data_IF_970663922319
#
_entry.id   IF_970663922319
#
_cell.length_a   1.000
_cell.length_b   1.000
_cell.length_c   1.000
_cell.angle_alpha   90.00
_cell.angle_beta   90.00
_cell.angle_gamma   90.00
#
_symmetry.space_group_name_H-M   'P 1'
#
loop_
_entity.id
_entity.type
_entity.pdbx_description
1 polymer ?
#
# COMPACT_ATOMS: atom_id res chain seq x y z
N UNK A 1 -16.35 3.54 30.80
CA UNK A 1 -15.63 2.63 31.69
C UNK A 1 -13.92 3.26 31.50
N UNK A 2 -12.93 3.41 32.36
CA UNK A 2 -11.94 3.73 32.06
C UNK A 2 -10.78 1.94 31.45
N UNK A 3 -11.09 2.23 30.12
CA UNK A 3 -9.97 0.89 29.95
C UNK A 3 -8.85 1.20 30.16
N UNK A 4 -7.97 -0.06 30.08
CA UNK A 4 -6.16 0.38 30.17
C UNK A 4 -5.77 0.83 29.27
N UNK A 5 -4.52 1.30 29.74
CA UNK A 5 -4.23 2.61 28.62
C UNK A 5 -3.68 2.35 28.00
N UNK A 6 -3.59 2.40 26.24
CA UNK A 6 -3.05 1.47 25.16
C UNK A 6 -1.48 2.03 25.13
N UNK A 7 -0.87 1.47 24.73
CA UNK A 7 0.58 1.35 23.71
C UNK A 7 0.42 2.65 22.30
N UNK A 8 1.42 3.03 22.28
CA UNK A 8 1.23 3.62 20.30
C UNK A 8 2.69 4.57 20.22
N UNK A 9 3.11 4.19 19.18
CA UNK A 9 4.32 4.97 18.69
C UNK A 9 4.24 6.17 18.05
N UNK A 10 5.40 6.68 19.19
CA UNK A 10 5.68 8.09 18.64
C UNK A 10 6.48 8.24 17.48
N UNK A 11 6.20 8.82 16.42
CA UNK A 11 6.41 8.69 14.75
C UNK A 11 7.80 9.52 14.78
N UNK A 12 7.84 10.57 16.06
CA UNK A 12 9.15 11.08 15.74
C UNK A 12 10.33 11.00 16.86
N UNK A 13 10.13 10.49 17.40
CA UNK A 13 11.50 9.43 18.11
C UNK A 13 11.49 8.03 17.95
N UNK A 14 10.36 6.82 16.89
CA UNK A 14 9.94 5.88 16.98
C UNK A 14 10.22 5.32 18.19
N UNK A 15 9.71 5.58 19.52
CA UNK A 15 10.00 5.03 20.73
C UNK A 15 8.34 5.07 21.10
N UNK A 16 7.78 3.83 21.86
CA UNK A 16 6.60 3.92 22.24
C UNK A 16 6.14 4.92 23.45
N UNK A 17 4.66 5.56 23.36
CA UNK A 17 4.09 6.17 24.35
C UNK A 17 2.88 5.10 24.88
N UNK A 18 2.72 5.30 26.57
CA UNK A 18 1.42 5.02 26.97
C UNK A 18 0.47 6.13 26.68
N UNK A 19 -0.31 5.80 25.85
CA UNK A 19 -1.78 6.45 25.63
C UNK A 19 -2.97 6.40 26.72
N UNK A 20 -3.71 7.21 27.92
CA UNK A 20 -4.59 7.37 28.58
C UNK A 20 -6.22 7.20 27.50
N UNK A 21 -6.99 6.36 27.53
CA UNK A 21 -7.71 5.74 26.36
C UNK A 21 -9.25 5.57 27.59
N UNK A 22 -10.56 6.89 26.95
CA UNK A 22 -11.60 6.02 27.03
C UNK A 22 -11.88 4.93 26.37
N UNK A 23 -12.55 3.79 26.28
CA UNK A 23 -14.07 2.93 25.70
C UNK A 23 -15.18 3.89 25.26
N UNK A 24 -15.02 3.79 24.30
CA UNK A 24 -16.22 4.66 23.24
C UNK A 24 -17.18 4.13 22.49
N UNK A 25 -17.12 2.49 22.34
CA UNK A 25 -17.58 1.49 21.98
C UNK A 25 -16.76 0.31 21.84
N UNK A 26 -18.05 -0.56 21.91
CA UNK A 26 -17.57 -2.00 21.68
C UNK A 26 -18.57 -3.06 21.53
N UNK A 27 -18.64 -2.89 19.62
CA UNK A 27 -19.17 -4.30 18.72
C UNK A 27 -19.06 -5.48 19.02
N UNK A 28 -19.23 -5.94 17.76
CA UNK A 28 -19.18 -7.51 17.82
C UNK A 28 -17.60 -7.80 17.38
N UNK A 29 -16.99 -7.06 16.96
CA UNK A 29 -15.98 -7.41 16.13
C UNK A 29 -14.58 -5.87 16.47
N UNK A 30 -15.06 -4.75 16.12
CA UNK A 30 -14.61 -4.04 16.84
C UNK A 30 -14.86 -3.05 18.00
N UNK A 31 -13.76 -2.89 18.57
CA UNK A 31 -13.62 -1.71 19.92
C UNK A 31 -12.97 -0.43 19.40
N UNK A 32 -13.69 0.76 19.92
CA UNK A 32 -12.85 1.99 19.73
C UNK A 32 -12.90 2.97 20.80
N UNK A 33 -11.15 3.49 20.89
CA UNK A 33 -11.15 3.95 21.63
C UNK A 33 -10.66 5.04 21.54
N UNK A 34 -10.67 5.86 22.62
CA UNK A 34 -10.62 7.35 21.95
C UNK A 34 -9.45 7.93 23.34
N UNK A 35 -8.49 8.93 23.37
CA UNK A 35 -7.12 9.70 24.23
C UNK A 35 -8.01 10.44 25.01
N UNK A 36 -7.98 10.22 26.03
CA UNK A 36 -8.72 10.96 27.40
C UNK A 36 -8.82 12.85 27.09
N UNK A 37 -7.39 13.11 26.67
CA UNK A 37 -6.96 14.51 26.16
C UNK A 37 -7.87 14.68 25.25
N UNK A 38 -7.89 13.75 24.29
CA UNK A 38 -8.55 14.55 22.94
C UNK A 38 -9.75 14.84 22.91
N UNK A 39 -10.24 16.34 21.66
CA UNK A 39 -11.55 16.76 21.69
C UNK A 39 -11.65 16.80 20.35
N UNK A 40 -12.94 14.98 20.09
CA UNK A 40 -12.80 14.90 19.03
C UNK A 40 -14.18 15.26 18.80
N UNK A 41 -13.99 15.96 17.10
CA UNK A 41 -15.49 16.30 16.48
C UNK A 41 -15.94 15.63 15.44
N UNK A 42 -16.20 14.22 16.02
CA UNK A 42 -16.54 13.40 15.10
C UNK A 42 -17.30 12.30 15.61
N UNK A 43 -18.79 11.87 14.75
CA UNK A 43 -19.17 10.40 15.56
C UNK A 43 -18.32 9.80 15.44
N UNK A 44 -17.94 9.25 16.45
CA UNK A 44 -16.84 8.02 16.67
C UNK A 44 -18.06 6.48 17.39
N UNK A 45 -19.29 7.14 17.40
CA UNK A 45 -20.41 5.89 17.91
C UNK A 45 -20.95 5.17 16.73
N UNK A 46 -21.21 6.51 15.63
CA UNK A 46 -21.44 5.78 14.03
C UNK A 46 -20.24 5.10 13.54
N UNK A 47 -18.87 5.62 13.61
CA UNK A 47 -17.82 5.06 12.95
C UNK A 47 -17.92 3.57 13.46
N UNK A 48 -17.63 3.53 14.80
CA UNK A 48 -17.66 2.24 15.81
C UNK A 48 -18.71 1.00 14.61
N UNK A 49 -20.14 1.47 14.80
CA UNK A 49 -21.63 1.09 14.40
C UNK A 49 -20.80 0.15 12.75
N UNK A 50 -20.76 1.61 11.69
CA UNK A 50 -20.23 1.61 10.72
C UNK A 50 -19.27 0.68 10.15
N UNK A 51 -17.87 0.68 10.97
CA UNK A 51 -17.18 0.25 10.85
C UNK A 51 -17.34 -1.63 10.93
N UNK A 52 -17.86 -1.98 12.18
CA UNK A 52 -18.30 -3.37 12.75
C UNK A 52 -19.18 -4.08 11.98
N UNK A 53 -20.14 -3.14 11.56
CA UNK A 53 -21.62 -3.84 10.74
C UNK A 53 -20.83 -4.12 9.13
N UNK A 54 -20.33 -3.16 8.43
CA UNK A 54 -20.14 -2.68 7.05
C UNK A 54 -18.07 -3.00 6.82
N UNK A 55 -17.40 -1.81 7.20
CA UNK A 55 -16.08 -2.12 6.63
C UNK A 55 -15.42 -3.51 6.75
N UNK A 56 -15.76 -3.97 8.41
CA UNK A 56 -15.21 -5.23 9.03
C UNK A 56 -15.53 -6.11 8.04
N UNK A 57 -16.79 -6.55 7.95
CA UNK A 57 -17.21 -7.70 7.03
C UNK A 57 -17.12 -7.49 5.46
N UNK A 58 -16.92 -6.45 5.34
CA UNK A 58 -16.58 -6.64 3.90
C UNK A 58 -14.75 -6.36 2.90
N UNK A 59 -14.23 -6.04 4.03
CA UNK A 59 -12.68 -6.46 4.13
C UNK A 59 -12.35 -7.32 4.30
N UNK A 60 -12.83 -8.38 5.51
CA UNK A 60 -12.57 -9.79 5.81
C UNK A 60 -12.74 -10.61 4.79
N UNK A 61 -13.74 -10.20 3.97
CA UNK A 61 -14.52 -11.12 2.41
C UNK A 61 -13.47 -11.32 1.47
N UNK A 62 -12.95 -9.97 1.45
CA UNK A 62 -11.72 -9.43 0.40
C UNK A 62 -10.63 -10.32 0.81
N UNK A 63 -10.05 -9.71 1.83
CA UNK A 63 -8.52 -10.32 2.35
C UNK A 63 -8.25 -11.68 3.34
N UNK A 64 -9.42 -12.04 3.63
CA UNK A 64 -9.53 -12.67 4.51
C UNK A 64 -9.39 -12.33 6.27
N UNK A 65 -9.66 -13.16 7.40
CA UNK A 65 -9.80 -12.90 8.96
C UNK A 65 -8.37 -11.77 9.42
N UNK A 66 -8.77 -11.20 10.52
CA UNK A 66 -7.00 -10.85 10.87
C UNK A 66 -6.83 -12.20 11.90
N UNK A 67 -5.53 -11.84 12.64
CA UNK A 67 -5.11 -12.51 13.34
C UNK A 67 -5.94 -12.57 14.94
N UNK A 68 -5.65 -12.83 16.04
CA UNK A 68 -6.38 -12.71 17.15
C UNK A 68 -5.41 -13.23 18.21
N UNK A 69 -4.41 -12.48 18.26
CA UNK A 69 -3.01 -12.43 19.72
C UNK A 69 -3.52 -12.55 20.78
N UNK A 70 -4.34 -11.71 21.34
CA UNK A 70 -4.73 -12.05 22.66
C UNK A 70 -5.50 -12.56 23.05
N UNK A 71 -6.96 -13.58 22.16
CA UNK A 71 -7.93 -14.12 22.50
C UNK A 71 -9.10 -13.34 21.94
N UNK A 72 -9.54 -12.46 22.02
CA UNK A 72 -10.33 -11.66 22.93
C UNK A 72 -11.48 -11.23 21.01
N UNK A 73 -11.28 -11.62 20.35
CA UNK A 73 -11.92 -11.63 19.08
C UNK A 73 -12.17 -10.07 18.48
N UNK A 74 -11.41 -9.46 18.95
CA UNK A 74 -11.69 -8.01 18.27
C UNK A 74 -10.84 -7.12 18.22
N UNK A 75 -10.82 -6.51 16.69
CA UNK A 75 -9.77 -5.14 16.34
C UNK A 75 -10.00 -3.94 17.36
N UNK A 76 -8.82 -3.78 18.25
CA UNK A 76 -9.08 -2.30 18.52
C UNK A 76 -8.71 -1.07 17.63
N UNK A 77 -9.19 0.18 17.84
CA UNK A 77 -9.22 1.21 17.21
C UNK A 77 -9.02 2.69 18.00
N UNK A 78 -7.45 2.93 18.31
CA UNK A 78 -7.40 4.04 18.92
C UNK A 78 -7.65 5.50 18.24
N UNK A 79 -8.10 6.40 18.47
CA UNK A 79 -8.61 7.71 18.07
C UNK A 79 -7.75 8.40 19.16
N UNK A 80 -6.47 8.88 18.44
CA UNK A 80 -5.70 9.82 19.48
C UNK A 80 -4.97 11.10 18.68
N UNK A 81 -3.92 12.17 19.22
CA UNK A 81 -3.44 12.92 18.51
C UNK A 81 -2.55 12.27 18.31
N UNK A 82 -2.05 11.77 17.08
CA UNK A 82 -0.53 10.89 16.68
C UNK A 82 0.59 11.81 16.64
N UNK A 83 1.83 11.41 17.27
CA UNK A 83 2.59 12.10 17.44
C UNK A 83 3.83 12.03 16.20
N UNK A 84 3.70 12.37 15.46
CA UNK A 84 4.37 12.39 13.62
C UNK A 84 4.87 13.89 13.89
N UNK A 85 5.09 14.98 14.60
CA UNK A 85 5.29 16.07 14.82
C UNK A 85 4.37 17.11 13.64
N UNK A 86 3.43 16.76 12.71
CA UNK A 86 2.87 17.41 12.59
C UNK A 86 2.28 19.08 13.36
N UNK A 87 2.36 20.05 12.22
CA UNK A 87 2.07 21.34 12.30
C UNK A 87 0.83 22.10 11.71
N UNK A 88 -0.02 22.81 11.94
CA UNK A 88 -1.08 23.21 11.21
C UNK A 88 -0.46 23.72 9.66
N UNK A 89 -0.96 22.91 8.93
CA UNK A 89 -0.65 22.74 7.81
C UNK A 89 0.47 22.25 7.11
N UNK A 90 1.09 21.47 7.93
CA UNK A 90 1.87 20.19 7.51
C UNK A 90 1.77 19.05 7.00
N UNK A 91 2.68 18.45 6.54
CA UNK A 91 2.32 16.73 6.48
C UNK A 91 2.08 16.45 7.34
N UNK A 92 1.15 15.19 7.69
CA UNK A 92 0.73 14.59 8.78
C UNK A 92 1.03 12.51 8.84
N UNK A 93 0.88 11.69 9.68
CA UNK A 93 0.21 10.72 9.99
C UNK A 93 -1.05 10.11 10.00
N UNK A 94 -1.97 10.23 8.91
CA UNK A 94 -3.47 10.17 9.18
C UNK A 94 -3.86 8.84 9.91
N UNK A 95 -3.31 7.73 9.95
CA UNK A 95 -3.32 6.64 10.72
C UNK A 95 -2.43 5.57 10.80
N UNK A 96 -2.44 4.62 11.21
CA UNK A 96 -0.99 3.32 10.74
C UNK A 96 -1.72 2.40 11.49
N UNK A 97 -1.02 1.21 10.94
CA UNK A 97 -0.83 -0.02 12.05
C UNK A 97 0.47 -0.55 12.30
N UNK A 98 0.47 -0.74 13.59
CA UNK A 98 1.96 -1.10 13.69
C UNK A 98 2.33 -2.61 14.14
N UNK A 99 3.34 -2.93 13.44
CA UNK A 99 3.19 -4.48 13.44
C UNK A 99 4.00 -5.27 14.90
N UNK A 100 4.12 -4.36 15.59
CA UNK A 100 4.63 -4.99 17.00
C UNK A 100 3.94 -5.26 17.53
N UNK A 101 2.62 -4.50 17.75
CA UNK A 101 1.03 -5.42 18.64
C UNK A 101 1.06 -6.95 18.56
N UNK A 102 1.43 -7.50 17.18
CA UNK A 102 1.32 -8.88 16.79
C UNK A 102 2.30 -9.83 18.15
N UNK A 103 3.16 -9.11 18.47
CA UNK A 103 4.76 -9.85 19.52
C UNK A 103 3.73 -9.65 20.97
N UNK A 104 4.12 -10.37 22.15
CA UNK A 104 4.15 -9.78 23.09
C UNK A 104 5.00 -9.32 23.38
N UNK A 105 4.79 -8.10 24.51
CA UNK A 105 5.65 -6.80 25.35
C UNK A 105 6.49 -7.77 25.42
N UNK A 106 7.47 -6.61 25.23
CA UNK A 106 9.40 -6.75 26.06
C UNK A 106 9.06 -5.75 26.55
N UNK A 107 9.19 -5.76 27.74
CA UNK A 107 9.50 -4.35 29.27
C UNK A 107 11.03 -4.18 28.55
N UNK A 108 12.36 -4.87 27.94
CA UNK A 108 13.45 -4.10 27.73
C UNK A 108 13.91 -3.47 26.72
N UNK A 109 12.57 -3.47 25.58
CA UNK A 109 12.19 -3.09 24.32
C UNK A 109 12.09 -1.04 24.25
N UNK A 110 12.41 -0.38 23.60
CA UNK A 110 11.87 0.75 23.42
C UNK A 110 10.14 0.82 22.72
N UNK A 111 10.51 0.05 22.40
CA UNK A 111 8.64 -0.07 21.23
C UNK A 111 8.44 -1.01 22.13
N UNK A 112 7.53 -1.09 22.59
CA UNK A 112 6.08 -1.60 23.48
C UNK A 112 4.69 -2.25 22.29
N UNK A 113 4.63 -3.32 23.02
CA UNK A 113 3.63 -3.85 22.33
C UNK A 113 2.00 -4.25 23.17
N UNK A 114 1.07 -3.79 22.39
CA UNK A 114 -0.28 -4.21 23.50
C UNK A 114 -0.36 -5.80 22.86
N UNK A 115 0.18 -6.52 22.25
CA UNK A 115 -0.33 -7.99 22.05
C UNK A 115 -1.57 -7.87 21.96
N UNK A 116 -1.97 -7.11 20.68
CA UNK A 116 -3.22 -7.35 19.98
C UNK A 116 -3.26 -6.49 18.32
N UNK A 117 -4.53 -7.18 18.04
CA UNK A 117 -5.08 -5.77 16.50
C UNK A 117 -5.35 -4.58 16.92
N UNK A 118 -4.32 -3.81 16.91
CA UNK A 118 -4.62 -2.12 16.77
C UNK A 118 -4.40 -1.22 15.60
N UNK A 119 -5.34 -0.66 15.22
CA UNK A 119 -5.57 0.27 14.31
C UNK A 119 -5.21 1.79 15.11
N UNK A 120 -4.18 2.70 14.66
CA UNK A 120 -4.04 3.98 15.41
C UNK A 120 -4.68 5.08 14.88
N UNK A 121 -5.52 5.38 14.77
CA UNK A 121 -6.08 7.01 13.61
C UNK A 121 -5.83 8.60 14.29
N UNK A 122 -4.78 9.17 13.72
CA UNK A 122 -5.25 10.70 14.07
C UNK A 122 -7.12 11.11 14.40
N UNK A 123 -6.96 11.65 15.77
CA UNK A 123 -8.32 12.37 15.97
C UNK A 123 -8.27 13.91 15.66
N UNK A 124 -7.14 14.39 14.80
CA UNK A 124 -6.83 15.75 15.37
C UNK A 124 -6.86 16.40 13.42
N UNK A 125 -5.73 15.79 12.65
CA UNK A 125 -5.78 16.28 11.40
C UNK A 125 -6.39 15.75 10.83
N UNK A 126 -6.76 14.65 10.96
CA UNK A 126 -7.63 13.70 9.83
C UNK A 126 -9.17 13.84 10.34
N UNK A 127 -9.73 14.70 11.25
CA UNK A 127 -11.14 15.40 11.54
C UNK A 127 -11.15 17.11 10.64
N UNK A 128 -9.81 17.28 10.59
CA UNK A 128 -9.53 18.69 10.07
C UNK A 128 -10.09 18.75 8.20
N UNK A 129 -9.23 17.51 7.59
CA UNK A 129 -9.57 16.86 6.58
C UNK A 129 -10.72 16.19 6.16
N UNK A 130 -11.91 16.35 7.09
CA UNK A 130 -13.35 16.21 6.78
C UNK A 130 -14.08 17.01 6.26
N UNK A 131 -13.05 18.46 6.11
CA UNK A 131 -14.15 19.91 5.63
C UNK A 131 -13.74 19.25 4.04
N UNK A 132 -12.77 18.50 3.45
CA UNK A 132 -12.78 18.32 2.00
C UNK A 132 -13.28 16.80 1.98
N UNK A 133 -12.92 16.54 2.48
CA UNK A 133 -13.39 14.86 2.48
C UNK A 133 -14.19 13.96 3.65
N UNK A 134 -15.36 13.70 3.31
CA UNK A 134 -16.49 13.37 4.72
C UNK A 134 -15.98 11.85 4.85
N UNK A 135 -15.14 11.09 3.89
CA UNK A 135 -15.15 9.88 4.20
C UNK A 135 -13.57 9.74 4.99
N UNK A 136 -13.10 10.57 5.05
CA UNK A 136 -11.13 10.70 4.91
C UNK A 136 -11.10 9.84 6.30
N UNK A 137 -11.76 9.87 7.40
CA UNK A 137 -11.40 9.26 8.28
C UNK A 137 -11.81 7.78 8.12
N UNK A 138 -12.70 7.32 8.35
CA UNK A 138 -13.54 5.68 7.28
C UNK A 138 -12.43 5.18 6.67
N UNK A 139 -11.81 5.87 5.47
CA UNK A 139 -10.87 5.33 4.59
C UNK A 139 -9.73 5.16 4.50
N UNK A 140 -9.69 6.09 5.52
CA UNK A 140 -8.08 5.76 6.32
C UNK A 140 -8.21 4.62 7.13
N UNK A 141 -8.68 4.02 8.03
CA UNK A 141 -9.06 3.19 8.79
C UNK A 141 -9.59 2.16 8.36
N UNK A 142 -9.88 1.73 7.03
CA UNK A 142 -10.38 0.82 6.06
C UNK A 142 -9.29 0.67 5.19
N UNK A 143 -7.86 1.42 4.98
CA UNK A 143 -6.66 1.48 4.26
C UNK A 143 -5.62 0.31 5.84
N UNK A 144 -5.85 1.17 7.22
CA UNK A 144 -4.70 0.52 7.75
C UNK A 144 -5.33 -0.76 8.48
N UNK A 145 -6.73 -0.77 8.62
CA UNK A 145 -7.20 -2.60 8.29
C UNK A 145 -6.59 -3.35 7.25
N UNK A 146 -6.38 -3.05 5.99
CA UNK A 146 -5.88 -3.64 5.08
C UNK A 146 -4.59 -4.65 5.76
N UNK A 147 -3.69 -3.90 5.98
CA UNK A 147 -2.40 -3.68 6.42
C UNK A 147 -2.23 -4.77 7.49
N UNK A 148 -3.38 -4.61 8.71
CA UNK A 148 -3.23 -5.12 10.07
C UNK A 148 -3.87 -6.51 9.02
N UNK A 149 -4.91 -6.76 8.05
CA UNK A 149 -5.59 -8.53 7.49
C UNK A 149 -4.07 -9.03 6.56
N UNK A 150 -3.13 -8.38 5.98
CA UNK A 150 -2.04 -8.98 5.43
C UNK A 150 -0.98 -9.02 6.22
N UNK A 151 -0.68 -8.53 7.03
CA UNK A 151 0.35 -9.11 8.25
C UNK A 151 0.88 -10.16 8.82
N UNK A 152 -0.50 -11.11 9.22
CA UNK A 152 -0.14 -12.62 9.51
C UNK A 152 0.21 -13.61 8.38
N UNK A 153 -0.24 -13.08 6.99
CA UNK A 153 0.09 -13.72 5.82
C UNK A 153 1.35 -13.59 5.88
N UNK A 154 1.74 -12.39 5.64
CA UNK A 154 3.54 -11.34 5.40
C UNK A 154 3.94 -12.88 6.35
N UNK A 155 3.65 -12.49 7.86
CA UNK A 155 4.53 -13.41 8.98
C UNK A 155 4.39 -14.90 8.30
N UNK A 156 3.82 -15.70 8.31
CA UNK A 156 2.92 -16.70 7.85
C UNK A 156 4.20 -17.33 6.96
N UNK A 157 4.48 -16.52 5.78
CA UNK A 157 5.18 -16.95 4.48
C UNK A 157 6.82 -16.57 4.40
N UNK A 158 6.76 -16.04 6.13
CA UNK A 158 8.03 -15.34 5.90
C UNK A 158 9.01 -13.66 4.32
N UNK A 159 7.81 -13.38 4.65
CA UNK A 159 7.86 -12.53 3.38
C UNK A 159 7.72 -11.38 3.65
N UNK A 160 8.49 -9.86 3.00
CA UNK A 160 7.47 -9.08 3.10
C UNK A 160 7.50 -8.38 1.49
N UNK A 161 6.56 -7.13 1.51
CA UNK A 161 5.64 -6.92 -0.06
C UNK A 161 6.51 -5.73 -0.18
N UNK A 162 6.53 -5.79 -1.57
CA UNK A 162 6.95 -4.27 -2.43
C UNK A 162 6.26 -3.47 -1.56
N UNK A 163 6.74 -1.94 -1.28
CA UNK A 163 5.68 -1.00 -0.74
C UNK A 163 4.63 -0.72 -1.50
N UNK A 164 4.78 -0.23 -3.32
CA UNK A 164 3.52 0.19 -3.95
C UNK A 164 2.60 -0.77 -3.70
N UNK A 165 3.15 -2.24 -3.96
CA UNK A 165 1.72 -3.68 -3.86
C UNK A 165 1.55 -3.16 -2.31
N UNK A 166 2.00 -2.84 -1.19
CA UNK A 166 1.31 -2.82 -0.16
C UNK A 166 0.68 -1.64 0.12
N UNK A 167 0.69 -0.83 -0.04
CA UNK A 167 0.16 0.60 0.11
C UNK A 167 -0.45 0.36 -1.19
N UNK A 168 -0.56 0.44 -2.29
CA UNK A 168 -1.40 0.43 -3.33
C UNK A 168 -2.83 -1.05 -3.35
N UNK A 169 -2.83 -1.96 -2.40
CA UNK A 169 -3.80 -2.76 -2.14
C UNK A 169 -4.51 -1.82 -1.13
N UNK A 170 -4.32 -1.21 0.04
CA UNK A 170 -4.65 -0.86 1.03
C UNK A 170 -5.31 0.52 0.60
N UNK A 171 -4.85 1.03 -0.32
CA UNK A 171 -5.47 2.24 -1.23
C UNK A 171 -6.83 2.13 -1.72
N UNK A 172 -6.71 0.55 -2.54
CA UNK A 172 -7.91 0.12 -2.75
C UNK A 172 -8.61 -0.71 -1.85
N UNK A 173 -8.37 -0.93 -0.69
CA UNK A 173 -9.54 -1.48 0.03
C UNK A 173 -10.45 -0.36 1.20
N UNK A 174 -9.66 1.04 1.02
CA UNK A 174 -10.68 2.06 1.23
C UNK A 174 -12.08 1.69 0.64
N UNK A 175 -12.05 1.81 -1.26
CA UNK A 175 -12.63 2.07 -2.52
C UNK A 175 -13.63 0.26 -2.27
N UNK A 176 -13.16 -0.43 -1.64
CA UNK A 176 -13.75 -1.93 -1.33
C UNK A 176 -14.84 -2.00 -0.38
N UNK A 177 -14.62 -1.17 0.71
CA UNK A 177 -15.27 -0.82 1.63
C UNK A 177 -16.29 0.57 1.54
N UNK A 178 -16.31 0.87 -0.04
CA UNK A 178 -17.68 2.29 -0.15
C UNK A 178 -16.81 3.38 0.11
N UNK A 179 -15.89 3.49 0.06
CA UNK A 179 -15.04 4.84 0.41
C UNK A 179 -14.32 5.11 -1.20
N UNK A 180 -14.72 4.71 -1.99
CA UNK A 180 -14.43 5.14 -3.38
C UNK A 180 -14.94 6.43 -4.31
N UNK A 181 -14.64 6.70 -4.99
CA UNK A 181 -12.93 6.17 -5.18
C UNK A 181 -12.12 7.42 -4.46
N UNK A 182 -11.02 7.14 -4.41
CA UNK A 182 -9.85 8.33 -3.89
C UNK A 182 -9.35 9.43 -4.48
N UNK A 183 -10.25 10.45 -4.49
CA UNK A 183 -10.59 12.10 -5.44
C UNK A 183 -8.60 12.35 -5.10
N UNK A 184 -8.65 12.18 -3.95
CA UNK A 184 -7.34 13.27 -3.87
C UNK A 184 -6.30 12.57 -4.47
N UNK A 185 -5.85 11.09 -4.40
CA UNK A 185 -5.26 10.17 -5.23
C UNK A 185 -5.14 9.79 -6.46
N UNK A 186 -6.45 10.02 -7.25
CA UNK A 186 -6.42 10.67 -8.58
C UNK A 186 -5.80 12.30 -9.31
N UNK A 187 -6.29 13.14 -8.45
CA UNK A 187 -5.82 14.25 -8.23
C UNK A 187 -4.50 14.87 -8.46
N UNK A 188 -3.74 14.23 -7.52
CA UNK A 188 -2.39 13.89 -7.42
C UNK A 188 -1.34 13.11 -8.35
N UNK A 189 -2.13 11.71 -8.75
CA UNK A 189 -1.77 11.38 -9.99
C UNK A 189 -1.63 11.94 -11.26
N UNK A 190 -2.67 12.81 -11.70
CA UNK A 190 -2.67 13.81 -12.99
C UNK A 190 -2.16 15.13 -12.82
N UNK A 191 -2.27 15.40 -11.59
CA UNK A 191 -1.30 16.58 -10.91
C UNK A 191 -1.88 17.81 -11.55
N UNK A 192 -3.17 17.38 -11.12
CA UNK A 192 -3.98 18.85 -10.86
C UNK A 192 -4.74 19.20 -9.71
N UNK A 193 -5.00 20.35 -8.98
CA UNK A 193 -5.98 20.67 -7.70
C UNK A 193 -5.15 20.28 -6.21
N UNK A 194 -3.93 19.85 -6.70
CA UNK A 194 -2.39 19.64 -5.60
C UNK A 194 -1.28 20.28 -6.02
N UNK A 195 -1.10 21.33 -5.72
CA UNK A 195 0.55 22.09 -6.38
C UNK A 195 1.39 21.23 -5.40
N UNK A 196 1.54 20.32 -4.37
CA UNK A 196 2.80 19.38 -4.01
C UNK A 196 2.58 18.30 -4.91
N UNK A 197 1.74 17.82 -6.07
CA UNK A 197 1.79 16.91 -6.93
C UNK A 197 1.98 17.65 -8.38
N UNK A 198 2.71 18.47 -8.70
CA UNK A 198 2.94 19.09 -9.99
C UNK A 198 3.37 18.56 -10.11
N UNK A 199 2.79 18.32 -11.87
CA UNK A 199 3.54 17.35 -13.11
C UNK A 199 3.16 15.59 -13.18
N UNK A 200 2.29 15.77 -11.88
CA UNK A 200 1.52 14.56 -11.37
C UNK A 200 2.73 13.02 -11.67
N UNK A 201 2.39 11.76 -12.54
CA UNK A 201 3.19 10.80 -12.68
C UNK A 201 4.47 10.74 -13.12
N UNK A 202 5.13 12.15 -13.56
CA UNK A 202 5.64 12.31 -14.70
C UNK A 202 7.10 12.11 -13.85
N UNK A 203 7.81 11.16 -14.40
CA UNK A 203 9.24 10.89 -13.97
C UNK A 203 9.43 10.10 -12.93
N UNK A 204 7.96 10.01 -12.21
CA UNK A 204 8.09 9.55 -10.66
C UNK A 204 8.11 7.80 -11.05
N UNK A 205 8.43 6.94 -10.29
CA UNK A 205 8.56 5.40 -10.27
C UNK A 205 7.53 4.85 -9.12
N UNK A 206 6.79 3.67 -9.71
CA UNK A 206 6.05 2.79 -8.87
C UNK A 206 7.10 2.04 -8.31
N UNK A 207 7.85 1.68 -8.71
CA UNK A 207 9.02 0.57 -7.98
C UNK A 207 9.66 0.91 -6.96
N UNK A 208 10.36 2.28 -7.06
CA UNK A 208 11.62 2.54 -6.57
C UNK A 208 11.25 3.89 -5.87
N UNK A 209 10.64 3.83 -4.34
CA UNK A 209 10.37 5.13 -3.64
C UNK A 209 11.09 5.68 -2.93
N UNK A 210 10.73 6.99 -3.07
CA UNK A 210 11.78 7.92 -2.36
C UNK A 210 11.37 9.12 -1.25
N UNK A 211 12.27 8.99 -0.40
CA UNK A 211 11.61 9.64 0.66
C UNK A 211 11.25 11.38 0.68
N UNK A 212 11.12 11.60 -0.59
CA UNK A 212 10.80 13.55 -0.79
C UNK A 212 9.53 13.76 -0.77
N UNK A 213 9.25 14.33 0.11
CA UNK A 213 7.77 14.60 0.39
C UNK A 213 6.25 14.82 -1.20
N UNK A 214 7.14 15.25 -2.20
CA UNK A 214 6.24 15.53 -3.18
C UNK A 214 6.36 14.49 -4.04
N UNK A 215 7.44 13.55 -3.41
CA UNK A 215 7.15 12.17 -4.93
C UNK A 215 6.50 11.34 -3.98
N UNK A 216 6.90 11.06 -2.82
CA UNK A 216 6.01 10.37 -1.70
C UNK A 216 4.42 10.28 -2.25
N UNK A 217 3.64 11.36 -2.28
CA UNK A 217 2.31 11.34 -2.43
C UNK A 217 2.23 10.80 -3.63
N UNK A 218 3.06 11.35 -4.95
CA UNK A 218 2.57 11.13 -6.53
C UNK A 218 2.74 9.21 -6.48
N UNK A 219 3.97 9.00 -6.11
CA UNK A 219 4.04 7.45 -5.44
C UNK A 219 2.97 6.35 -5.03
N UNK A 220 2.42 7.05 -3.95
CA UNK A 220 1.00 6.96 -3.45
C UNK A 220 -0.78 6.86 -4.83
N UNK A 221 -0.46 7.53 -5.09
CA UNK A 221 -0.98 7.82 -6.48
C UNK A 221 -0.85 7.13 -7.20
N UNK A 222 0.78 7.01 -7.67
CA UNK A 222 0.57 6.19 -8.58
C UNK A 222 0.12 4.56 -8.07
N UNK A 223 0.70 4.32 -7.18
CA UNK A 223 0.40 3.19 -7.04
C UNK A 223 -1.21 2.58 -6.69
N UNK A 224 -1.82 3.55 -6.10
CA UNK A 224 -3.44 3.48 -5.42
C UNK A 224 -4.13 3.13 -7.69
N UNK A 225 -3.32 4.04 -7.94
CA UNK A 225 -4.02 4.07 -9.29
C UNK A 225 -3.33 2.65 -10.44
N UNK A 226 -2.72 2.02 -10.74
CA UNK A 226 -1.86 1.01 -10.73
C UNK A 226 -2.72 -0.22 -10.22
N UNK A 227 -2.35 -0.35 -9.00
CA UNK A 227 -3.64 -1.15 -8.28
C UNK A 227 -4.95 -1.39 -8.64
N UNK A 228 -5.54 0.11 -8.77
CA UNK A 228 -7.04 0.03 -9.24
C UNK A 228 -7.34 -0.48 -10.38
N UNK A 229 -6.59 -0.21 -11.03
CA UNK A 229 -6.51 -0.50 -12.74
C UNK A 229 -6.49 -1.78 -13.08
N UNK A 230 -5.43 -2.23 -12.19
CA UNK A 230 -5.31 -4.29 -12.21
C UNK A 230 -6.28 -4.87 -11.70
N UNK A 231 -6.92 -4.44 -10.62
CA UNK A 231 -8.11 -5.03 -9.77
C UNK A 231 -9.54 -4.53 -10.66
N UNK A 232 -9.78 -3.64 -11.25
CA UNK A 232 -10.88 -3.21 -12.20
C UNK A 232 -10.87 -4.53 -13.63
N UNK A 233 -9.70 -4.69 -13.73
CA UNK A 233 -9.45 -5.52 -15.15
C UNK A 233 -9.53 -6.74 -14.91
N UNK A 234 -9.16 -7.49 -13.95
CA UNK A 234 -9.03 -8.46 -13.52
C UNK A 234 -10.60 -9.53 -13.63
N UNK A 235 -11.20 -8.83 -13.37
CA UNK A 235 -12.91 -9.49 -13.61
C UNK A 235 -13.72 -8.20 -14.17
N UNK A 236 -15.15 -8.93 -14.07
CA UNK A 236 -16.15 -8.27 -15.02
C UNK A 236 -17.28 -8.43 -13.57
N UNK A 237 -17.20 -8.51 -12.79
CA UNK A 237 -17.87 -8.22 -11.81
C UNK A 237 -17.09 -8.37 -10.40
N UNK A 238 -17.78 -7.87 -8.89
CA UNK A 238 -16.72 -7.37 -8.42
C UNK A 238 -16.46 -8.95 -6.95
N UNK A 239 -17.26 -9.90 -7.54
CA UNK A 239 -16.51 -11.29 -6.79
C UNK A 239 -15.44 -11.85 -6.91
N UNK A 240 -15.60 -11.19 -8.37
CA UNK A 240 -13.92 -12.07 -9.10
C UNK A 240 -12.98 -10.92 -8.65
N UNK A 241 -13.01 -9.70 -8.68
CA UNK A 241 -12.34 -8.50 -8.48
C UNK A 241 -11.74 -8.89 -6.98
N UNK A 242 -12.72 -9.08 -6.55
CA UNK A 242 -12.44 -9.48 -5.05
C UNK A 242 -11.33 -10.96 -4.70
N UNK A 243 -11.38 -11.79 -5.77
CA UNK A 243 -11.31 -12.97 -5.59
C UNK A 243 -9.47 -13.18 -6.11
N UNK A 244 -9.11 -12.46 -7.19
CA UNK A 244 -7.99 -11.61 -7.17
C UNK A 244 -6.84 -10.86 -6.04
N UNK A 245 -7.94 -9.92 -5.68
CA UNK A 245 -6.92 -9.38 -4.56
C UNK A 245 -6.76 -10.23 -3.18
N UNK A 246 -8.01 -11.00 -3.09
CA UNK A 246 -7.97 -12.33 -2.07
C UNK A 246 -6.64 -13.14 -2.47
N UNK A 247 -6.68 -13.52 -3.67
CA UNK A 247 -5.30 -14.13 -4.07
C UNK A 247 -3.80 -13.54 -3.65
N UNK A 248 -3.84 -12.15 -3.72
CA UNK A 248 -2.79 -11.62 -3.75
C UNK A 248 -1.88 -11.43 -2.21
N UNK A 249 -3.32 -11.72 -1.15
CA UNK A 249 -3.01 -11.14 -0.16
C UNK A 249 -2.85 -12.65 0.72
N UNK A 250 -3.60 -13.50 0.86
CA UNK A 250 -3.71 -14.80 1.01
C UNK A 250 -2.62 -15.87 0.36
N UNK A 251 -2.47 -15.85 -0.74
CA UNK A 251 -1.54 -16.71 -1.61
C UNK A 251 -2.24 -18.30 -1.49
N UNK A 252 -3.51 -18.24 -1.46
CA UNK A 252 -3.93 -19.68 -1.59
C UNK A 252 -3.48 -21.28 -2.34
N UNK A 253 -2.71 -20.55 -3.93
CA UNK A 253 -2.18 -21.09 -4.86
C UNK A 253 -0.96 -21.37 -4.24
N UNK A 254 0.03 -21.14 -3.27
CA UNK A 254 1.10 -21.01 -2.87
C UNK A 254 1.95 -19.87 -3.08
N UNK A 255 1.32 -19.03 -3.65
CA UNK A 255 2.36 -17.55 -3.75
C UNK A 255 1.44 -15.99 -3.26
N UNK A 256 1.59 -15.35 -2.59
CA UNK A 256 1.16 -14.15 -2.69
C UNK A 256 2.13 -12.87 -3.35
N UNK A 257 1.61 -12.41 -3.35
CA UNK A 257 1.87 -10.76 -4.69
C UNK A 257 2.88 -9.89 -3.89
N UNK A 258 3.95 -11.19 -2.89
CA UNK A 258 4.83 -9.87 -2.30
C UNK A 258 6.11 -9.23 -3.14
N UNK A 259 5.62 -9.39 -4.17
CA UNK A 259 6.89 -8.95 -5.48
C UNK A 259 5.93 -8.99 -7.11
N UNK A 260 6.51 -7.79 -7.67
CA UNK A 260 5.92 -7.20 -8.93
C UNK A 260 5.57 -8.77 -9.97
N UNK A 261 6.88 -9.13 -9.96
CA UNK A 261 6.98 -10.79 -11.04
C UNK A 261 6.00 -11.76 -9.95
N UNK A 262 5.55 -11.84 -8.56
CA UNK A 262 4.64 -12.46 -8.26
C UNK A 262 3.30 -12.13 -8.46
N UNK A 263 2.88 -10.97 -8.37
CA UNK A 263 1.49 -9.64 -8.58
C UNK A 263 1.04 -10.25 -10.25
N UNK A 264 2.09 -10.58 -11.21
CA UNK A 264 2.00 -10.93 -12.26
C UNK A 264 1.35 -12.30 -12.85
N UNK A 265 2.07 -13.18 -12.04
CA UNK A 265 1.69 -14.68 -11.71
C UNK A 265 0.45 -14.78 -11.47
N UNK A 266 0.07 -14.05 -10.39
CA UNK A 266 -1.37 -14.18 -9.51
C UNK A 266 -2.68 -13.86 -11.05
N UNK A 267 -2.15 -12.45 -11.45
CA UNK A 267 -2.96 -11.67 -12.59
C UNK A 267 -2.84 -12.87 -13.54
N UNK A 268 -1.95 -13.38 -14.01
CA UNK A 268 -2.05 -14.28 -15.08
C UNK A 268 -3.00 -15.58 -15.09
N UNK A 269 -3.06 -16.02 -13.45
CA UNK A 269 -3.95 -16.66 -13.35
C UNK A 269 -5.69 -16.57 -12.85
N UNK A 270 -6.01 -17.32 -14.31
CA UNK A 270 -7.08 -17.11 -14.69
C UNK A 270 -8.95 -17.53 -13.73
N UNK A 271 -7.98 -18.59 -12.81
CA UNK A 271 -8.87 -18.66 -11.65
C UNK A 271 -9.01 -17.48 -10.46
N UNK A 272 -8.14 -16.55 -10.42
CA UNK A 272 -8.24 -15.51 -9.74
C UNK A 272 -8.67 -14.38 -10.67
N UNK A 273 -7.99 -14.32 -11.62
CA UNK A 273 -8.15 -12.91 -12.91
C UNK A 273 -9.01 -13.03 -13.81
N UNK A 274 -9.92 -13.81 -14.32
CA UNK A 274 -10.34 -14.94 -14.84
C UNK A 274 -10.61 -13.66 -16.26
N UNK A 275 -10.62 -12.60 -16.19
CA UNK A 275 -10.64 -11.10 -17.40
C UNK A 275 -9.16 -11.14 -17.90
N UNK A 276 -8.19 -11.85 -17.47
CA UNK A 276 -6.88 -11.75 -18.24
C UNK A 276 -6.49 -12.69 -19.49
N UNK A 277 -6.24 -11.91 -20.49
CA UNK A 277 -6.36 -12.74 -21.67
C UNK A 277 -4.81 -12.63 -22.44
N UNK A 278 -3.85 -13.64 -22.23
CA UNK A 278 -2.65 -13.99 -22.74
C UNK A 278 -2.24 -14.18 -24.44
N UNK A 279 -3.20 -13.62 -25.45
CA UNK A 279 -3.64 -13.80 -26.40
C UNK A 279 -2.72 -11.95 -26.70
N UNK A 280 -3.31 -11.19 -26.00
CA UNK A 280 -3.05 -9.57 -25.23
C UNK A 280 -2.14 -9.41 -24.82
N UNK A 281 -2.06 -10.06 -23.52
CA UNK A 281 -0.74 -9.46 -22.71
C UNK A 281 -0.12 -10.11 -22.54
N UNK A 282 0.48 -11.36 -23.54
CA UNK A 282 1.88 -12.26 -23.43
C UNK A 282 1.53 -13.46 -22.14
N UNK A 283 2.30 -13.65 -22.02
CA UNK A 283 2.39 -15.10 -21.13
C UNK A 283 3.92 -15.06 -20.35
N UNK A 284 4.68 -14.04 -20.12
CA UNK A 284 5.51 -13.62 -19.45
C UNK A 284 5.29 -12.41 -18.33
N UNK A 285 5.71 -12.47 -17.36
CA UNK A 285 4.96 -11.63 -16.15
C UNK A 285 6.02 -10.01 -16.47
N UNK A 286 6.95 -10.47 -17.09
CA UNK A 286 7.22 -8.99 -18.07
C UNK A 286 6.65 -8.18 -18.41
N UNK A 287 6.18 -9.24 -19.86
CA UNK A 287 5.35 -8.78 -21.08
C UNK A 287 4.24 -8.15 -20.77
N UNK A 288 3.52 -8.84 -19.67
CA UNK A 288 2.52 -8.72 -18.84
C UNK A 288 2.69 -6.84 -18.25
N UNK A 289 3.15 -7.15 -17.50
CA UNK A 289 3.25 -5.80 -17.07
C UNK A 289 3.49 -4.79 -17.75
N UNK A 290 5.01 -4.97 -18.19
CA UNK A 290 4.99 -4.18 -19.43
C UNK A 290 3.76 -3.64 -20.44
N UNK A 291 2.71 -4.21 -20.42
CA UNK A 291 1.63 -3.90 -21.50
C UNK A 291 0.41 -3.35 -20.33
N UNK A 292 0.48 -3.74 -19.15
CA UNK A 292 -0.63 -3.40 -18.89
C UNK A 292 0.47 -1.73 -18.55
N UNK A 293 1.12 -1.65 -17.98
CA UNK A 293 1.94 -0.53 -17.46
C UNK A 293 1.81 0.43 -19.17
N UNK A 294 1.75 0.31 -20.19
CA UNK A 294 1.46 1.26 -21.07
C UNK A 294 0.18 1.27 -21.71
N UNK A 295 -0.70 0.19 -21.04
CA UNK A 295 -2.08 0.80 -21.68
C UNK A 295 -2.49 2.10 -20.43
N UNK A 296 -2.46 1.89 -19.31
CA UNK A 296 -2.57 2.67 -18.17
C UNK A 296 -2.05 4.19 -18.77
N UNK A 297 -0.38 4.33 -18.99
CA UNK A 297 -0.35 5.52 -18.48
C UNK A 297 -0.02 6.08 -20.12
N UNK A 298 -0.42 5.28 -21.56
CA UNK A 298 -1.13 6.00 -22.89
C UNK A 298 -2.27 6.10 -22.14
N UNK A 299 -3.75 5.48 -21.70
CA UNK A 299 -4.58 6.15 -21.51
C UNK A 299 -4.40 7.56 -20.42
N UNK A 300 -3.62 7.65 -19.88
CA UNK A 300 -3.44 8.47 -18.52
C UNK A 300 -3.01 9.71 -19.10
N UNK A 301 -2.66 9.72 -20.11
CA UNK A 301 -1.76 10.59 -21.13
C UNK A 301 -2.94 11.00 -22.44
N UNK A 302 -4.14 10.57 -22.52
CA UNK A 302 -4.47 10.26 -23.44
C UNK A 302 -4.36 10.09 -25.02
N UNK A 303 -3.67 9.15 -25.20
CA UNK A 303 -2.73 8.53 -26.60
C UNK A 303 -4.04 7.35 -27.06
N UNK A 304 -4.31 7.31 -27.54
CA UNK A 304 -5.61 6.27 -28.67
C UNK A 304 -4.98 5.40 -29.34
N UNK A 305 -4.16 5.99 -29.92
CA UNK A 305 -3.06 5.00 -30.74
C UNK A 305 -2.19 4.13 -30.18
N UNK A 306 -2.32 3.09 -30.19
CA UNK A 306 -1.29 1.60 -29.62
C UNK A 306 -1.05 0.64 -30.88
N UNK A 307 -1.73 1.08 -32.02
CA UNK A 307 -0.93 0.72 -33.51
C UNK A 307 0.25 0.37 -33.39
N UNK A 308 1.77 1.12 -32.80
CA UNK A 308 2.49 0.69 -32.77
C UNK A 308 3.46 1.45 -31.74
N UNK A 309 3.39 0.13 -30.90
CA UNK A 309 4.25 0.03 -29.35
C UNK A 309 5.99 0.00 -29.32
N UNK A 310 6.72 0.91 -29.32
CA UNK A 310 7.86 -0.03 -29.31
C UNK A 310 8.45 -0.42 -28.00
N UNK A 311 9.00 -1.30 -28.04
CA UNK A 311 9.39 -1.99 -26.79
C UNK A 311 11.06 -2.46 -27.08
N UNK A 312 11.58 -2.44 -26.05
CA UNK A 312 12.97 -3.40 -26.26
C UNK A 312 12.51 -4.82 -24.85
N UNK A 313 12.62 -5.99 -25.76
CA UNK A 313 11.78 -6.96 -24.93
C UNK A 313 13.09 -7.87 -24.12
N UNK A 314 12.31 -8.17 -23.60
CA UNK A 314 13.18 -9.29 -22.08
C UNK A 314 14.58 -10.03 -22.30
N UNK A 315 14.85 -9.99 -23.73
CA UNK A 315 16.00 -10.02 -24.48
C UNK A 315 17.45 -9.27 -24.22
N UNK A 316 16.52 -7.92 -24.47
CA UNK A 316 17.52 -6.57 -24.17
C UNK A 316 17.69 -6.65 -25.96
N UNK A 317 17.55 -7.38 -26.59
CA UNK A 317 17.55 -6.71 -28.01
C UNK A 317 17.46 -5.51 -28.82
N UNK A 318 17.76 -5.65 -29.81
CA UNK A 318 16.58 -3.96 -30.79
C UNK A 318 15.42 -3.91 -30.36
N UNK A 319 15.20 -2.63 -30.26
CA UNK A 319 13.57 -2.21 -30.04
C UNK A 319 12.77 -3.35 -31.68
N UNK A 320 11.42 -3.82 -30.73
CA UNK A 320 10.29 -4.16 -31.72
C UNK A 320 9.33 -3.11 -31.57
N UNK A 321 8.35 -3.44 -32.94
CA UNK A 321 7.00 -2.92 -32.67
C UNK A 321 5.79 -3.69 -32.17
N UNK A 322 4.90 -3.65 -31.17
CA UNK A 322 4.23 -4.26 -31.05
C UNK A 322 2.79 -3.62 -31.14
N UNK A 323 1.50 -4.46 -31.10
CA UNK A 323 0.39 -3.75 -31.54
C UNK A 323 -0.55 -4.28 -30.31
N UNK A 324 -1.14 -2.95 -29.61
CA UNK A 324 -1.80 -2.99 -28.77
C UNK A 324 -3.22 -2.51 -28.44
N UNK A 325 -3.32 -2.12 -29.66
CA UNK A 325 -5.24 -1.59 -30.44
C UNK A 325 -6.22 -2.42 -29.67
N UNK A 326 -5.89 -4.02 -29.69
CA UNK A 326 -7.09 -4.92 -29.51
C UNK A 326 -6.78 -4.76 -27.61
N UNK A 327 -5.86 -4.41 -27.14
CA UNK A 327 -5.57 -4.75 -25.76
C UNK A 327 -6.29 -3.66 -24.69
N UNK A 328 -6.00 -2.30 -25.45
CA UNK A 328 -6.33 -1.19 -25.59
C UNK A 328 -7.90 -1.00 -24.95
N UNK A 329 -9.17 -1.76 -26.43
CA UNK A 329 -10.43 -1.91 -26.52
C UNK A 329 -10.77 -3.07 -25.38
N UNK A 330 -10.36 -3.72 -25.19
CA UNK A 330 -10.62 -4.91 -24.05
C UNK A 330 -10.45 -4.39 -22.80
N UNK A 331 -9.04 -3.65 -22.21
CA UNK A 331 -9.17 -3.00 -20.96
C UNK A 331 -8.92 -1.65 -20.82
N UNK A 332 -10.28 -0.66 -21.28
CA UNK A 332 -10.30 0.67 -20.70
C UNK A 332 -10.34 0.96 -19.56
N UNK A 333 -9.67 2.59 -19.10
CA UNK A 333 -10.04 2.92 -17.66
C UNK A 333 -11.39 2.92 -17.37
N UNK A 334 -11.87 2.17 -16.02
CA UNK A 334 -12.81 1.78 -15.90
C UNK A 334 -13.63 3.63 -15.17
N UNK A 335 -14.94 3.41 -14.94
CA UNK A 335 -15.68 4.32 -14.59
C UNK A 335 -14.60 5.06 -12.82
N UNK A 336 -14.53 4.15 -12.50
CA UNK A 336 -13.40 4.94 -10.99
C UNK A 336 -12.34 5.13 -11.03
N UNK A 337 -11.34 4.99 -12.03
CA UNK A 337 -10.76 5.98 -12.94
C UNK A 337 -10.74 6.88 -13.88
N UNK A 338 -12.46 7.63 -13.92
CA UNK A 338 -12.83 8.60 -15.11
C UNK A 338 -12.34 9.77 -14.87
N UNK A 339 -11.75 10.34 -13.70
CA UNK A 339 -11.33 11.11 -13.32
C UNK A 339 -9.80 11.36 -13.76
N UNK A 340 -9.41 10.27 -14.17
CA UNK A 340 -7.90 10.41 -14.87
C UNK A 340 -8.81 10.81 -16.24
N UNK A 341 -9.72 10.46 -16.86
CA UNK A 341 -10.07 10.88 -18.52
C UNK A 341 -10.50 12.44 -18.32
N UNK A 342 -10.80 12.57 -17.20
CA UNK A 342 -11.66 14.30 -17.56
C UNK A 342 -10.11 15.09 -17.15
N UNK A 343 -9.65 14.95 -15.87
CA UNK A 343 -8.24 15.56 -15.88
C UNK A 343 -6.88 14.41 -16.44
N UNK A 344 -6.26 14.31 -17.55
CA UNK A 344 -4.86 13.75 -17.96
C UNK A 344 -4.27 14.24 -16.95
N UNK A 345 -3.28 13.33 -17.49
CA UNK A 345 -1.68 13.45 -16.96
C UNK A 345 -0.97 14.85 -17.46
N UNK A 346 -0.88 16.00 -17.44
CA UNK A 346 -0.63 17.11 -18.28
C UNK A 346 0.82 17.59 -17.86
N UNK A 347 2.22 17.13 -18.05
CA UNK A 347 2.75 17.47 -17.17
C UNK A 347 3.38 19.13 -17.92
N UNK A 348 3.95 19.61 -16.92
CA UNK A 348 4.45 21.30 -17.49
C UNK A 348 5.86 21.29 -17.74
N UNK A 349 6.69 19.60 -16.98
CA UNK A 349 8.23 19.74 -17.10
C UNK A 349 8.80 18.59 -17.57
N UNK A 350 9.81 19.03 -18.67
CA UNK A 350 10.51 17.51 -19.32
C UNK A 350 11.86 16.88 -18.15
N UNK A 351 11.52 15.53 -18.44
CA UNK A 351 11.98 14.66 -17.23
C UNK A 351 13.00 14.22 -18.63
N UNK A 352 14.85 14.28 -18.33
CA UNK A 352 15.80 13.99 -19.39
C UNK A 352 16.04 12.55 -18.95
N UNK A 353 15.46 11.97 -17.74
CA UNK A 353 16.23 10.50 -17.08
C UNK A 353 14.30 9.99 -16.68
N UNK A 354 14.62 8.91 -16.97
CA UNK A 354 13.71 8.08 -15.86
C UNK A 354 14.33 6.95 -15.54
N UNK A 355 13.26 6.06 -13.82
CA UNK A 355 13.86 5.11 -13.13
C UNK A 355 13.12 4.10 -13.79
N UNK A 356 13.66 2.81 -13.83
CA UNK A 356 12.72 1.52 -13.32
C UNK A 356 11.03 1.84 -12.64
N UNK A 357 10.27 1.56 -13.52
CA UNK A 357 8.89 1.83 -13.18
C UNK A 357 8.14 3.30 -13.08
N UNK A 358 9.08 3.51 -13.80
CA UNK A 358 8.90 5.36 -14.14
C UNK A 358 8.06 5.41 -15.67
N UNK A 359 7.16 6.62 -15.79
CA UNK A 359 6.69 7.25 -17.77
C UNK A 359 7.24 8.66 -17.56
N UNK A 360 7.87 9.34 -18.39
CA UNK A 360 8.16 9.99 -18.94
C UNK A 360 7.07 10.79 -20.22
N UNK A 361 6.41 11.49 -20.31
CA UNK A 361 5.83 12.10 -21.27
C UNK A 361 6.56 13.30 -21.66
N UNK A 362 6.26 12.95 -23.23
CA UNK A 362 7.25 14.48 -24.17
C UNK A 362 6.42 14.85 -24.87
N UNK A 363 6.47 16.13 -25.29
CA UNK A 363 6.21 16.71 -27.08
C UNK A 363 7.02 17.19 -27.89
N UNK A 364 6.39 17.55 -29.02
CA UNK A 364 6.98 18.04 -29.94
C UNK A 364 7.84 19.29 -29.35
N UNK A 365 7.67 19.85 -28.67
CA UNK A 365 8.43 20.53 -28.01
C UNK A 365 10.08 20.41 -26.90
N UNK A 366 10.02 19.34 -26.27
CA UNK A 366 10.81 18.44 -25.64
C UNK A 366 11.50 17.72 -26.51
N UNK A 367 10.94 17.51 -27.78
CA UNK A 367 11.20 15.86 -28.87
C UNK A 367 11.53 14.69 -28.22
N UNK A 368 11.68 13.62 -29.25
CA UNK A 368 11.00 12.47 -28.80
C UNK A 368 12.23 11.89 -28.12
N UNK A 369 12.19 10.97 -26.63
CA UNK A 369 13.04 10.65 -26.43
C UNK A 369 14.32 8.63 -27.79
N UNK A 370 15.21 9.06 -27.81
CA UNK A 370 15.56 7.73 -28.33
C UNK A 370 15.68 6.40 -27.39
N UNK A 371 15.21 5.49 -28.51
CA UNK A 371 15.66 3.89 -27.45
C UNK A 371 16.70 3.51 -27.93
N UNK A 372 17.87 3.47 -27.60
CA UNK A 372 19.17 2.66 -28.14
C UNK A 372 19.19 1.90 -28.06
N UNK A 373 19.82 0.46 -29.46
CA UNK A 373 19.58 -0.76 -29.45
C UNK A 373 20.05 -1.63 -28.36
N UNK A 374 21.02 -0.73 -27.52
CA UNK A 374 21.18 -1.69 -26.30
C UNK A 374 20.49 -1.14 -25.09
N UNK A 375 19.12 -0.92 -24.93
CA UNK A 375 18.55 -0.60 -23.65
C UNK A 375 18.38 -1.00 -22.90
N UNK A 376 17.91 -0.95 -21.78
CA UNK A 376 17.06 -1.99 -20.77
C UNK A 376 16.05 -2.84 -21.05
N UNK A 377 16.17 -3.57 -20.30
CA UNK A 377 14.99 -5.02 -20.96
C UNK A 377 13.44 -4.03 -20.60
N UNK A 378 12.55 -4.17 -21.61
CA UNK A 378 11.39 -4.15 -20.96
C UNK A 378 11.15 -2.53 -20.97
N UNK A 379 12.36 -1.86 -21.94
CA UNK A 379 11.64 -0.51 -21.68
C UNK A 379 10.91 0.41 -23.10
N UNK A 380 10.06 0.87 -23.41
CA UNK A 380 9.29 1.25 -24.45
C UNK A 380 8.69 2.77 -24.32
N UNK A 381 8.41 2.80 -25.56
CA UNK A 381 8.12 4.10 -26.25
C UNK A 381 6.47 4.62 -27.09
N UNK A 382 5.47 4.78 -26.93
CA UNK A 382 4.10 5.43 -27.62
C UNK A 382 4.51 6.57 -28.28
N UNK A 383 4.70 6.56 -29.90
CA UNK A 383 4.78 7.46 -30.49
C UNK A 383 3.60 7.90 -30.91
N UNK A 384 2.35 8.81 -30.30
CA UNK A 384 1.52 9.20 -31.05
C UNK A 384 2.04 10.54 -32.38
N UNK A 385 1.10 10.32 -33.11
CA UNK A 385 1.36 11.16 -34.77
C UNK A 385 1.90 12.15 -34.49
N UNK A 386 3.49 12.88 -34.06
CA UNK A 386 3.88 13.93 -34.15
C UNK A 386 3.65 15.35 -32.77
N UNK A 387 2.90 14.73 -32.37
CA UNK A 387 2.86 15.52 -31.30
C UNK A 387 2.86 15.52 -29.75
N UNK A 388 3.30 14.58 -29.11
CA UNK A 388 3.52 13.87 -27.73
C UNK A 388 3.37 12.46 -27.55
N UNK A 389 4.12 11.88 -26.91
CA UNK A 389 4.10 10.41 -26.54
C UNK A 389 4.70 9.64 -24.86
N UNK A 390 4.78 8.59 -24.83
CA UNK A 390 5.20 8.38 -23.44
C UNK A 390 6.38 7.59 -23.77
N UNK A 391 7.33 7.52 -22.85
CA UNK A 391 8.55 6.79 -22.92
C UNK A 391 8.77 6.26 -21.43
N UNK A 392 8.96 5.22 -21.28
CA UNK A 392 8.44 4.42 -19.81
C UNK A 392 9.79 3.48 -20.04
N UNK A 393 10.14 2.46 -18.73
CA UNK A 393 10.62 1.85 -18.35
C UNK A 393 10.15 0.70 -17.59
N UNK A 394 9.09 -0.20 -18.26
CA UNK A 394 8.10 -1.47 -17.36
C UNK A 394 9.00 -2.31 -16.67
N UNK A 395 9.73 -2.61 -16.36
CA UNK A 395 10.67 -3.97 -16.34
C UNK A 395 9.82 -4.29 -15.17
N UNK A 396 9.87 -5.68 -14.81
CA UNK A 396 9.08 -6.80 -13.75
C UNK A 396 10.69 -7.64 -13.30
N UNK A 397 10.81 -7.20 -12.31
CA UNK A 397 11.72 -8.49 -11.59
C UNK A 397 11.37 -9.58 -11.37
N UNK A 398 12.29 -10.70 -12.01
CA UNK A 398 11.83 -12.25 -12.11
C UNK A 398 11.42 -12.42 -10.20
N UNK A 399 10.27 -12.95 -10.43
CA UNK A 399 9.23 -13.40 -9.27
C UNK A 399 9.89 -14.76 -8.77
N UNK A 400 9.56 -14.85 -7.55
CA UNK A 400 10.13 -15.77 -5.94
C UNK A 400 11.13 -15.31 -5.24
N UNK A 401 10.72 -15.07 -3.91
CA UNK A 401 11.73 -14.89 -2.66
C UNK A 401 12.65 -13.79 -2.29
N UNK A 402 12.17 -12.67 -2.12
CA UNK A 402 12.52 -11.77 -0.77
C UNK A 402 12.41 -12.61 0.62
N UNK A 403 13.13 -13.63 0.75
CA UNK A 403 12.90 -14.26 1.99
C UNK A 403 13.99 -12.91 3.04
N UNK A 404 13.02 -12.24 3.79
CA UNK A 404 14.12 -11.50 4.97
C UNK A 404 13.83 -12.53 6.37
N UNK A 405 15.42 -13.18 6.52
CA UNK A 405 15.16 -13.76 7.68
C UNK A 405 15.06 -12.55 8.92
N UNK A 406 14.43 -12.37 9.83
CA UNK A 406 14.50 -11.61 10.70
C UNK A 406 15.61 -11.63 11.43
N UNK A 407 16.71 -10.85 11.24
CA UNK A 407 17.99 -10.20 12.07
C UNK A 407 17.36 -9.87 13.11
N UNK A 408 17.47 -10.17 14.64
CA UNK A 408 17.68 -9.84 15.81
C UNK A 408 18.77 -9.03 15.66
N UNK A 409 19.13 -8.36 15.40
CA UNK A 409 20.04 -7.22 15.91
C UNK A 409 20.11 -6.85 17.16
N UNK A 410 20.92 -8.30 18.17
CA UNK A 410 21.50 -7.80 19.45
C UNK A 410 22.73 -7.26 18.89
N UNK A 411 22.88 -5.85 20.05
CA UNK A 411 24.07 -5.42 20.33
C UNK A 411 24.33 -6.26 21.33
N UNK A 412 25.63 -6.92 21.77
CA UNK A 412 26.95 -5.72 21.47
C UNK A 412 28.21 -7.10 20.65
N UNK A 413 28.82 -6.36 19.64
CA UNK A 413 29.92 -7.01 18.95
C UNK A 413 30.70 -8.07 19.99
N UNK A 414 31.14 -8.90 18.75
CA UNK A 414 32.11 -9.43 18.01
C UNK A 414 32.16 -10.27 17.08
N UNK A 415 32.95 -10.76 16.51
CA UNK A 415 32.49 -11.76 14.87
C UNK A 415 32.64 -13.32 14.91
N UNK A 416 31.71 -13.70 14.68
CA UNK A 416 31.68 -15.13 13.94
C UNK A 416 31.64 -16.40 14.56
N UNK A 417 30.58 -16.72 14.42
CA UNK A 417 31.05 -18.51 13.63
C UNK A 417 29.16 -19.23 14.21
N UNK A 418 29.48 -20.73 13.00
CA UNK A 418 27.83 -21.22 13.26
C UNK A 418 28.30 -22.49 13.21
N UNK A 419 27.63 -23.30 13.61
CA UNK A 419 26.67 -23.82 14.58
C UNK A 419 26.84 -24.94 16.00
N UNK A 420 26.75 -24.98 16.89
CA UNK A 420 25.95 -26.32 17.65
C UNK A 420 24.89 -26.53 18.27
N UNK A 421 23.92 -27.03 18.05
CA UNK A 421 22.59 -27.76 19.07
C UNK A 421 23.25 -28.47 19.85
N UNK A 422 22.16 -28.67 20.68
CA UNK A 422 21.18 -28.00 21.63
C UNK A 422 21.67 -28.78 23.07
N UNK A 423 21.06 -27.69 23.94
CA UNK A 423 20.79 -28.14 25.78
C UNK A 423 19.40 -27.66 26.16
N UNK A 424 18.66 -28.69 26.34
CA UNK A 424 16.97 -28.30 27.65
C UNK A 424 17.34 -27.80 28.52
N UNK A 425 16.61 -26.38 29.11
CA UNK A 425 16.26 -25.79 30.29
C UNK A 425 15.04 -25.94 30.43
N UNK A 426 13.74 -27.22 30.01
CA UNK A 426 12.77 -27.30 31.14
C UNK A 426 12.45 -26.02 32.13
N UNK A 427 11.12 -26.23 32.01
CA UNK A 427 10.05 -25.33 32.69
C UNK A 427 10.39 -25.30 34.35
N UNK A 428 10.04 -23.89 34.53
CA UNK A 428 9.74 -23.58 35.66
C UNK A 428 8.35 -22.70 35.47
N UNK A 429 6.94 -23.73 34.99
CA UNK A 429 5.75 -23.16 35.37
C UNK A 429 5.41 -22.95 36.93
N UNK A 430 5.52 -21.36 37.36
CA UNK A 430 4.92 -20.55 38.88
C UNK A 430 3.63 -20.32 37.81
N UNK A 431 2.65 -20.69 38.26
CA UNK A 431 1.16 -20.54 37.24
C UNK A 431 0.68 -19.38 37.99
N UNK A 432 0.57 -17.90 36.91
CA UNK A 432 -0.75 -17.12 37.36
C UNK A 432 -1.61 -17.30 35.76
N UNK A 433 -3.22 -17.95 36.64
CA UNK A 433 -4.10 -17.77 35.25
C UNK A 433 -4.39 -16.17 35.60
N UNK A 434 -4.05 -14.97 34.69
CA UNK A 434 -5.34 -14.30 34.61
C UNK A 434 -4.28 -12.77 33.53
N UNK A 435 -4.91 -11.88 33.13
CA UNK A 435 -4.12 -10.71 32.07
C UNK A 435 -3.99 -9.36 33.58
N UNK A 436 -2.85 -9.36 33.59
CA UNK A 436 -1.70 -8.46 33.93
C UNK A 436 -1.77 -7.13 32.93
N UNK A 437 -1.23 -5.92 33.59
CA UNK A 437 -2.62 -4.75 32.32
C UNK A 437 -1.06 -4.00 31.08
N UNK A 438 -2.03 -3.07 30.97
CA UNK A 438 -1.45 -2.53 29.16
C UNK A 438 -0.75 -1.16 30.06
N UNK A 439 0.21 -0.92 29.36
CA UNK A 439 1.01 0.06 29.80
C UNK A 439 1.88 0.00 31.49
N UNK A 440 2.86 -0.12 31.17
CA UNK A 440 3.83 -0.37 32.59
C UNK A 440 5.18 -0.14 32.50
N UNK A 441 5.39 0.75 32.56
CA UNK A 441 7.12 0.97 32.66
C UNK A 441 8.18 1.63 32.21
N UNK A 442 8.44 2.74 31.98
CA UNK A 442 9.42 3.24 31.10
C UNK A 442 11.01 3.53 31.40
N UNK A 443 11.51 2.82 30.21
CA UNK A 443 13.41 2.87 30.18
C UNK A 443 13.89 2.93 28.44
N UNK A 444 14.86 3.89 27.97
CA UNK A 444 15.10 4.27 27.05
C UNK A 444 16.50 3.01 27.06
N UNK A 445 16.99 3.39 24.88
CA UNK A 445 17.81 3.22 24.33
C UNK A 445 17.73 1.65 23.35
N UNK A 446 18.12 1.79 22.02
CA UNK A 446 17.93 1.05 20.55
C UNK A 446 17.10 1.55 19.24
N UNK A 447 17.31 1.86 18.36
CA UNK A 447 16.95 1.99 17.38
C UNK A 447 15.69 0.86 16.33
N UNK A 448 14.48 1.18 16.23
CA UNK A 448 14.00 -0.05 15.32
C UNK A 448 12.77 1.01 14.21
N UNK A 449 13.41 1.03 13.08
CA UNK A 449 12.42 1.29 12.15
C UNK A 449 11.44 0.27 10.79
N UNK A 450 10.21 0.23 11.46
CA UNK A 450 8.92 -0.31 10.56
C UNK A 450 8.02 0.76 10.81
N UNK A 451 7.39 1.44 10.86
CA UNK A 451 6.12 1.95 10.91
C UNK A 451 5.97 1.92 9.23
N UNK A 452 4.86 1.46 8.68
CA UNK A 452 3.57 1.28 7.15
C UNK A 452 2.66 2.53 8.33
N UNK A 453 2.86 4.08 7.03
CA UNK A 453 2.17 4.53 7.79
C UNK A 453 1.68 5.89 6.33
N UNK A 454 0.18 6.31 6.82
CA UNK A 454 -0.07 6.63 5.24
C UNK A 454 0.11 8.55 5.73
N UNK A 455 0.88 8.73 4.87
CA UNK A 455 1.23 10.67 4.66
C UNK A 455 -0.38 11.20 4.20
N UNK A 456 -0.62 12.01 4.72
CA UNK A 456 -1.95 12.54 4.48
C UNK A 456 -1.69 13.67 4.62
N UNK A 457 -0.70 14.97 3.84
CA UNK A 457 -1.20 16.52 4.34
C UNK A 457 -2.09 17.49 4.11
#
# INVERSE_FOLDING_TARGET
MNGPDLWARDLTTQTSVCVGVDLVSSGTYVEVYKERSLSVNYDLLKFARDFDTITYPTLINTFGTPSDVDGDGKVKILVMDIKDGATANSAYVAGYFDPINYFPDNLFSRVRSNYAEVLYMDGKELIVALNHDPNAFASTAAHEFQHLLRYPRMRAANQTDELWINEGTSEVASDIAGYGPQTSRLDCYSGVNDSRCLDGINGVSLLDWDSSNSDILKQYSFAYVFMRYLYDISGTNDPQRQSFFRETVIGGSGTRANSTGNLMSIFRNTTFAPNFDATLLGNQNSDVFFRIFTLLTAQSFQLSDLSSVQQVTSDGAAPTNINLSTALARYPLSTSLNRITTNPVAPTSFRSSIKQGSANFYTSAWGTPSIPANSRKNYGRVVAANTKGVFFWADSPSGLSASVKYVQTNEEGTSLTIPKKPRSLKSVIESSSGPIPICGIEFTDDLVRTSESIPIE
#
